data_IF_416158720147
#
_entry.id   IF_416158720147
#
_cell.length_a   1.000
_cell.length_b   1.000
_cell.length_c   1.000
_cell.angle_alpha   90.00
_cell.angle_beta   90.00
_cell.angle_gamma   90.00
#
_symmetry.space_group_name_H-M   'P 1'
#
loop_
_entity.id
_entity.type
_entity.pdbx_description
1 polymer ?
#
# COMPACT_ATOMS: atom_id res chain seq x y z
N UNK A 1 -15.97 14.71 -38.60
CA UNK A 1 -16.79 13.74 -37.44
C UNK A 1 -15.96 12.87 -36.98
N UNK A 2 -15.49 12.16 -37.14
CA UNK A 2 -15.06 10.81 -36.58
C UNK A 2 -13.81 10.48 -35.54
N UNK A 3 -12.79 11.78 -35.53
CA UNK A 3 -11.84 12.03 -34.67
C UNK A 3 -12.52 12.75 -33.47
N UNK A 4 -13.76 13.84 -33.16
CA UNK A 4 -14.25 13.73 -32.04
C UNK A 4 -14.71 12.72 -30.87
N UNK A 5 -15.53 11.82 -31.71
CA UNK A 5 -16.29 10.80 -31.02
C UNK A 5 -15.41 10.11 -30.36
N UNK A 6 -14.01 9.54 -30.89
CA UNK A 6 -12.80 8.71 -30.47
C UNK A 6 -12.14 9.82 -29.07
N UNK A 7 -12.35 10.83 -29.15
CA UNK A 7 -11.37 12.03 -28.44
C UNK A 7 -12.29 11.84 -26.86
N UNK A 8 -14.03 11.97 -26.84
CA UNK A 8 -15.36 11.89 -26.25
C UNK A 8 -15.23 10.53 -25.30
N UNK A 9 -14.69 9.60 -26.07
CA UNK A 9 -14.86 8.24 -25.18
C UNK A 9 -13.52 8.38 -24.52
N UNK A 10 -12.54 8.47 -24.89
CA UNK A 10 -10.87 8.74 -24.53
C UNK A 10 -10.88 8.72 -23.47
N UNK A 11 -11.92 10.36 -23.29
CA UNK A 11 -11.69 11.32 -22.24
C UNK A 11 -12.92 10.90 -21.12
N UNK A 12 -13.97 9.97 -21.28
CA UNK A 12 -15.10 10.02 -20.27
C UNK A 12 -14.27 8.49 -19.36
N UNK A 13 -13.57 7.96 -20.39
CA UNK A 13 -12.47 6.84 -19.88
C UNK A 13 -11.68 7.07 -18.82
N UNK A 14 -10.60 8.05 -19.58
CA UNK A 14 -9.58 8.92 -18.60
C UNK A 14 -10.18 9.10 -17.43
N UNK A 15 -10.96 9.84 -17.51
CA UNK A 15 -12.16 11.01 -16.47
C UNK A 15 -12.71 9.92 -14.91
N UNK A 16 -12.80 8.67 -15.54
CA UNK A 16 -13.44 7.48 -14.57
C UNK A 16 -12.58 6.95 -13.68
N UNK A 17 -11.35 7.25 -14.31
CA UNK A 17 -9.95 6.59 -13.61
C UNK A 17 -9.07 7.64 -13.06
N UNK A 18 -8.92 8.66 -13.23
CA UNK A 18 -8.88 9.76 -12.48
C UNK A 18 -8.99 10.35 -11.47
N UNK A 19 -10.69 10.55 -11.50
CA UNK A 19 -11.28 11.14 -9.95
C UNK A 19 -12.58 10.21 -9.26
N UNK A 20 -12.64 9.28 -7.75
CA UNK A 20 -13.13 8.39 -7.59
C UNK A 20 -13.97 9.88 -6.60
N UNK A 21 -13.88 11.05 -6.13
CA UNK A 21 -14.23 11.24 -5.20
C UNK A 21 -15.24 12.73 -5.01
N UNK A 22 -15.38 12.58 -6.33
CA UNK A 22 -16.65 13.81 -6.39
C UNK A 22 -17.89 13.21 -6.99
N UNK A 23 -18.84 13.21 -5.69
CA UNK A 23 -20.13 13.08 -5.56
C UNK A 23 -20.90 13.86 -5.89
N UNK A 24 -20.58 15.35 -5.41
CA UNK A 24 -21.37 16.73 -6.36
C UNK A 24 -22.29 16.69 -7.17
N UNK A 25 -21.63 16.19 -8.42
CA UNK A 25 -22.41 16.42 -9.69
C UNK A 25 -23.63 15.07 -10.28
N UNK A 26 -23.88 14.97 -8.85
CA UNK A 26 -24.76 12.64 -9.43
C UNK A 26 -25.81 13.08 -8.58
N UNK A 27 -26.39 14.05 -8.03
CA UNK A 27 -27.40 14.38 -7.03
C UNK A 27 -28.41 15.27 -8.13
N UNK A 28 -28.46 15.26 -9.15
CA UNK A 28 -29.47 15.70 -10.06
C UNK A 28 -30.12 14.71 -10.75
N UNK A 29 -30.81 14.02 -10.58
CA UNK A 29 -31.92 13.48 -11.01
C UNK A 29 -32.26 12.54 -12.43
N UNK A 30 -31.01 12.29 -13.48
CA UNK A 30 -31.05 12.11 -14.72
C UNK A 30 -30.50 10.37 -14.51
N UNK A 31 -31.24 9.86 -14.74
CA UNK A 31 -30.61 7.87 -14.73
C UNK A 31 -29.75 7.79 -16.04
N UNK A 32 -28.49 6.84 -15.40
CA UNK A 32 -27.52 7.02 -16.26
C UNK A 32 -27.44 5.97 -17.32
N UNK A 33 -28.55 5.28 -17.41
CA UNK A 33 -29.17 4.33 -18.38
C UNK A 33 -29.91 4.88 -19.80
N UNK A 34 -30.24 6.03 -19.43
CA UNK A 34 -30.88 7.07 -21.01
C UNK A 34 -29.86 7.48 -21.68
N UNK A 35 -28.79 8.35 -21.03
CA UNK A 35 -27.54 8.96 -21.64
C UNK A 35 -26.84 7.77 -22.38
N UNK A 36 -26.58 6.65 -21.79
CA UNK A 36 -25.87 5.66 -22.66
C UNK A 36 -26.58 5.09 -23.58
N UNK A 37 -28.22 4.67 -23.50
CA UNK A 37 -28.79 3.86 -25.08
C UNK A 37 -28.95 5.41 -25.55
N UNK A 38 -29.47 6.26 -25.23
CA UNK A 38 -29.13 7.55 -26.45
C UNK A 38 -27.94 7.74 -27.13
N UNK A 39 -26.93 7.69 -26.61
CA UNK A 39 -25.38 8.15 -27.41
C UNK A 39 -25.35 6.24 -27.95
N UNK A 40 -25.59 5.40 -27.58
CA UNK A 40 -24.96 4.09 -28.56
C UNK A 40 -26.37 4.27 -29.70
N UNK A 41 -27.39 4.54 -29.55
CA UNK A 41 -28.27 4.63 -30.39
C UNK A 41 -28.09 5.47 -31.63
N UNK A 42 -27.66 6.51 -31.04
CA UNK A 42 -27.05 7.94 -32.53
C UNK A 42 -25.65 7.01 -32.99
N UNK A 43 -24.64 6.55 -32.34
CA UNK A 43 -23.70 5.94 -32.68
C UNK A 43 -23.88 4.84 -33.95
N UNK A 44 -25.06 3.96 -33.45
CA UNK A 44 -25.60 3.17 -34.71
C UNK A 44 -26.07 3.44 -35.67
N UNK A 45 -26.95 4.54 -35.63
CA UNK A 45 -27.53 5.59 -36.62
C UNK A 45 -26.32 6.18 -37.67
N UNK A 46 -25.33 6.44 -36.96
CA UNK A 46 -24.20 6.61 -37.79
C UNK A 46 -23.21 6.11 -38.40
N UNK A 47 -23.44 4.72 -38.12
CA UNK A 47 -22.54 3.26 -38.88
C UNK A 47 -22.94 1.82 -38.45
N UNK A 48 -24.13 2.55 -39.87
CA UNK A 48 -24.80 1.15 -40.07
C UNK A 48 -23.72 -0.25 -40.25
N UNK A 49 -22.49 -0.25 -40.80
CA UNK A 49 -21.84 -1.41 -40.80
C UNK A 49 -21.21 -2.04 -39.99
N UNK A 50 -20.96 -1.28 -38.63
CA UNK A 50 -20.61 -1.75 -37.64
C UNK A 50 -21.08 -2.74 -36.02
N UNK A 51 -22.23 -3.22 -36.79
CA UNK A 51 -23.11 -3.86 -35.91
C UNK A 51 -22.79 -5.00 -35.58
N UNK A 52 -22.64 -5.69 -34.54
CA UNK A 52 -22.35 -6.78 -33.94
C UNK A 52 -23.74 -7.98 -34.25
N UNK A 53 -23.61 -9.07 -35.19
CA UNK A 53 -24.90 -9.81 -34.97
C UNK A 53 -25.10 -10.41 -33.92
N UNK A 54 -26.40 -9.36 -33.17
CA UNK A 54 -27.40 -10.14 -32.12
C UNK A 54 -28.40 -10.27 -32.87
N UNK A 55 -29.03 -11.79 -33.10
CA UNK A 55 -30.32 -11.91 -33.58
C UNK A 55 -31.29 -11.91 -32.14
N UNK A 56 -31.77 -10.79 -32.38
CA UNK A 56 -33.05 -10.46 -30.87
C UNK A 56 -34.28 -11.48 -31.44
N UNK A 57 -34.27 -12.51 -30.78
CA UNK A 57 -35.74 -13.56 -31.34
C UNK A 57 -36.71 -12.57 -30.86
N UNK A 58 -37.56 -11.62 -31.80
CA UNK A 58 -38.92 -11.09 -31.01
C UNK A 58 -40.00 -11.90 -31.39
N UNK A 59 -41.10 -12.54 -29.73
CA UNK A 59 -41.94 -13.68 -30.18
C UNK A 59 -42.87 -12.81 -30.14
N UNK A 60 -43.82 -13.34 -31.75
CA UNK A 60 -44.66 -12.63 -32.26
C UNK A 60 -45.74 -13.73 -31.40
N UNK A 61 -46.74 -13.51 -30.51
CA UNK A 61 -48.36 -13.44 -30.00
C UNK A 61 -49.12 -13.84 -31.21
N UNK A 62 -49.74 -15.15 -31.20
CA UNK A 62 -51.29 -15.54 -31.65
C UNK A 62 -51.03 -15.95 -33.09
N UNK A 63 -50.99 -17.84 -33.14
CA UNK A 63 -52.03 -18.06 -34.10
C UNK A 63 -52.13 -19.45 -33.90
N UNK A 64 -53.19 -20.39 -33.93
CA UNK A 64 -53.98 -21.44 -33.47
C UNK A 64 -53.32 -22.39 -34.01
N UNK A 65 -52.74 -23.73 -33.67
CA UNK A 65 -52.96 -24.65 -34.81
C UNK A 65 -53.72 -25.75 -33.86
N UNK A 66 -53.93 -26.76 -34.88
CA UNK A 66 -54.64 -27.88 -34.43
C UNK A 66 -54.52 -29.12 -33.69
N UNK A 67 -55.23 -29.56 -33.20
CA UNK A 67 -55.39 -30.91 -31.97
C UNK A 67 -55.08 -31.85 -32.47
N UNK A 68 -54.08 -32.98 -33.15
CA UNK A 68 -54.34 -34.44 -33.60
C UNK A 68 -54.36 -35.33 -32.44
N UNK A 69 -55.42 -36.55 -32.02
CA UNK A 69 -55.55 -37.10 -31.31
C UNK A 69 -55.30 -38.29 -31.95
N UNK A 70 -53.63 -38.39 -30.46
CA UNK A 70 -53.09 -40.07 -31.13
C UNK A 70 -53.79 -40.28 -29.87
N UNK A 71 -54.23 -41.84 -30.20
CA UNK A 71 -54.87 -42.84 -29.34
C UNK A 71 -54.00 -43.72 -28.21
N UNK A 72 -53.59 -43.62 -26.92
CA UNK A 72 -53.49 -43.81 -25.84
C UNK A 72 -53.29 -45.82 -25.97
N UNK A 73 -52.36 -46.46 -25.97
CA UNK A 73 -51.80 -47.89 -25.88
C UNK A 73 -51.07 -48.10 -25.00
N UNK A 74 -52.07 -48.26 -23.80
CA UNK A 74 -51.36 -49.27 -22.60
C UNK A 74 -50.11 -49.89 -22.68
N UNK A 75 -49.18 -49.72 -22.55
CA UNK A 75 -48.23 -50.67 -22.49
C UNK A 75 -47.63 -50.49 -20.99
N UNK A 76 -47.09 -51.57 -19.67
CA UNK A 76 -46.93 -51.82 -18.42
C UNK A 76 -45.13 -51.31 -18.86
N UNK A 77 -45.10 -50.52 -18.21
CA UNK A 77 -42.98 -49.73 -18.27
C UNK A 77 -43.10 -49.76 -16.80
N UNK A 78 -42.04 -50.62 -16.39
CA UNK A 78 -41.48 -50.44 -15.09
C UNK A 78 -41.05 -49.24 -14.63
N UNK A 79 -41.22 -48.40 -13.56
CA UNK A 79 -40.64 -46.97 -13.39
C UNK A 79 -39.09 -46.53 -13.52
N UNK A 80 -38.52 -46.23 -14.45
CA UNK A 80 -37.54 -45.82 -14.78
C UNK A 80 -37.16 -45.22 -13.67
N UNK A 81 -35.86 -45.08 -12.77
CA UNK A 81 -35.30 -43.79 -11.51
C UNK A 81 -35.54 -42.65 -12.18
N UNK A 82 -36.22 -41.92 -11.46
CA UNK A 82 -36.55 -40.57 -11.83
C UNK A 82 -35.29 -39.86 -12.25
N UNK A 83 -35.35 -39.08 -13.29
CA UNK A 83 -34.07 -37.88 -13.25
C UNK A 83 -34.18 -37.29 -12.27
N UNK A 84 -32.84 -36.92 -11.45
CA UNK A 84 -33.21 -35.93 -10.50
C UNK A 84 -32.98 -34.70 -11.15
N UNK A 85 -33.54 -33.48 -10.33
CA UNK A 85 -33.74 -32.42 -10.79
C UNK A 85 -32.53 -31.72 -11.19
N UNK A 86 -32.55 -31.14 -12.33
CA UNK A 86 -31.07 -30.44 -12.80
C UNK A 86 -30.16 -29.56 -11.72
N UNK A 87 -29.73 -29.71 -11.42
CA UNK A 87 -28.60 -28.71 -10.30
C UNK A 87 -28.13 -29.97 -8.97
N UNK A 88 -29.15 -31.00 -8.91
CA UNK A 88 -28.67 -31.71 -7.65
C UNK A 88 -27.63 -32.64 -7.85
N UNK A 89 -26.69 -32.86 -8.66
CA UNK A 89 -25.54 -33.13 -8.92
C UNK A 89 -25.35 -34.34 -9.43
N UNK A 90 -24.75 -35.58 -9.99
CA UNK A 90 -24.89 -37.00 -9.75
C UNK A 90 -24.02 -37.77 -9.17
N UNK A 91 -24.17 -38.69 -9.04
CA UNK A 91 -23.25 -39.77 -8.10
C UNK A 91 -23.03 -41.10 -8.66
N UNK A 92 -22.10 -41.50 -9.05
CA UNK A 92 -21.54 -42.46 -10.01
C UNK A 92 -20.77 -43.48 -9.24
N UNK A 93 -20.25 -44.79 -10.07
CA UNK A 93 -19.21 -45.51 -9.92
C UNK A 93 -18.59 -45.37 -10.94
N UNK A 94 -16.95 -45.58 -10.64
CA UNK A 94 -16.09 -45.39 -11.84
C UNK A 94 -14.99 -46.54 -11.26
N UNK A 95 -14.88 -47.19 -12.69
CA UNK A 95 -13.62 -47.94 -12.19
C UNK A 95 -11.95 -47.53 -12.71
N UNK A 96 -11.12 -47.32 -11.76
CA UNK A 96 -9.67 -46.75 -12.62
C UNK A 96 -8.25 -47.49 -11.90
N UNK A 97 -7.79 -48.67 -13.26
CA UNK A 97 -6.52 -49.26 -12.81
C UNK A 97 -7.23 -50.48 -12.16
N UNK A 98 -8.69 -50.58 -12.40
CA UNK A 98 -8.92 -52.35 -12.26
C UNK A 98 -9.89 -51.44 -10.60
N UNK A 99 -9.55 -50.47 -10.05
CA UNK A 99 -10.30 -50.36 -8.59
C UNK A 99 -11.26 -49.43 -8.66
N UNK A 100 -12.59 -49.09 -7.87
CA UNK A 100 -13.64 -48.86 -8.00
C UNK A 100 -13.60 -47.74 -6.66
N UNK A 101 -14.06 -46.68 -7.47
CA UNK A 101 -14.13 -45.70 -7.10
C UNK A 101 -15.62 -44.80 -7.57
N UNK A 102 -16.08 -44.20 -6.19
CA UNK A 102 -17.19 -43.38 -6.63
C UNK A 102 -16.48 -41.74 -6.74
N UNK A 103 -17.53 -41.39 -7.87
CA UNK A 103 -17.16 -40.10 -8.83
C UNK A 103 -18.92 -39.20 -8.31
N UNK A 104 -18.70 -38.12 -7.51
CA UNK A 104 -19.50 -37.56 -7.84
C UNK A 104 -19.20 -35.96 -8.83
N UNK A 105 -20.77 -35.60 -9.18
CA UNK A 105 -20.36 -34.81 -10.82
C UNK A 105 -21.31 -33.53 -9.95
N UNK A 106 -21.11 -32.25 -10.51
CA UNK A 106 -21.99 -30.86 -10.01
C UNK A 106 -21.31 -29.59 -11.35
N UNK A 107 -21.70 -28.79 -11.39
CA UNK A 107 -21.72 -27.59 -12.27
C UNK A 107 -21.78 -26.37 -11.47
N UNK A 108 -20.79 -25.92 -11.50
CA UNK A 108 -20.62 -24.13 -10.92
C UNK A 108 -20.39 -23.34 -12.37
N UNK A 109 -21.75 -22.30 -12.22
CA UNK A 109 -21.35 -21.00 -13.10
C UNK A 109 -20.06 -20.40 -13.08
N UNK A 110 -19.11 -20.06 -14.08
CA UNK A 110 -18.06 -19.44 -14.05
C UNK A 110 -18.15 -17.46 -14.31
N UNK A 111 -17.62 -16.89 -12.82
CA UNK A 111 -17.98 -16.35 -12.65
C UNK A 111 -17.90 -14.94 -13.87
N UNK A 112 -16.66 -15.19 -14.79
CA UNK A 112 -16.12 -14.13 -16.18
C UNK A 112 -17.12 -14.65 -17.36
N UNK A 113 -17.38 -15.86 -17.68
CA UNK A 113 -18.05 -16.28 -18.41
C UNK A 113 -19.16 -16.80 -18.78
N UNK A 114 -19.84 -16.65 -17.21
CA UNK A 114 -21.02 -16.85 -17.42
C UNK A 114 -21.85 -18.22 -17.86
N UNK A 115 -20.76 -19.27 -17.89
CA UNK A 115 -20.90 -20.55 -18.71
C UNK A 115 -20.62 -21.71 -17.72
N UNK A 116 -21.52 -22.85 -17.74
CA UNK A 116 -21.37 -23.65 -16.46
C UNK A 116 -20.13 -24.47 -16.80
N UNK A 117 -19.58 -24.83 -15.89
CA UNK A 117 -18.28 -25.71 -16.41
C UNK A 117 -18.97 -26.48 -14.69
N UNK A 118 -18.66 -27.93 -15.15
CA UNK A 118 -18.38 -29.27 -14.70
C UNK A 118 -17.51 -29.72 -14.05
N UNK A 119 -17.84 -30.07 -12.70
CA UNK A 119 -16.64 -30.48 -11.47
C UNK A 119 -16.67 -31.47 -11.24
N UNK A 120 -15.71 -32.80 -10.92
CA UNK A 120 -15.19 -33.23 -9.90
C UNK A 120 -15.50 -33.87 -8.76
N UNK A 121 -15.49 -34.49 -8.02
CA UNK A 121 -14.52 -35.10 -6.68
C UNK A 121 -14.57 -36.64 -7.04
N UNK A 122 -13.74 -37.56 -6.67
CA UNK A 122 -13.78 -38.65 -6.60
C UNK A 122 -13.12 -39.22 -4.72
N UNK A 123 -13.60 -40.47 -4.66
CA UNK A 123 -13.21 -41.04 -3.72
C UNK A 123 -13.23 -42.62 -3.68
N UNK A 124 -12.86 -43.31 -2.23
CA UNK A 124 -13.07 -44.67 -2.73
C UNK A 124 -14.25 -45.10 -1.45
N UNK A 125 -14.55 -44.06 -0.84
CA UNK A 125 -16.08 -44.47 0.09
C UNK A 125 -16.96 -43.39 -0.56
N UNK A 126 -18.35 -44.08 -1.05
CA UNK A 126 -19.45 -43.38 -1.55
C UNK A 126 -19.83 -42.18 -0.43
N UNK A 127 -20.14 -42.81 0.90
CA UNK A 127 -20.57 -41.58 1.79
C UNK A 127 -19.71 -39.89 1.55
N UNK A 128 -18.26 -40.59 2.00
CA UNK A 128 -17.19 -39.12 2.14
C UNK A 128 -17.91 -38.61 0.81
N UNK A 129 -17.86 -39.53 -0.01
CA UNK A 129 -17.82 -38.45 -1.55
C UNK A 129 -19.48 -37.85 -1.93
N UNK A 130 -20.14 -38.67 -1.24
CA UNK A 130 -21.54 -37.54 -0.94
C UNK A 130 -21.35 -36.59 0.01
N UNK A 131 -21.28 -36.60 0.97
CA UNK A 131 -20.99 -35.20 2.06
C UNK A 131 -19.90 -34.38 1.30
N UNK A 132 -18.76 -34.46 0.91
CA UNK A 132 -18.21 -34.06 -0.05
C UNK A 132 -19.22 -32.97 -1.62
N UNK A 133 -20.09 -33.90 -2.21
CA UNK A 133 -20.47 -33.51 -3.26
C UNK A 133 -21.75 -32.49 -2.50
N UNK A 134 -22.48 -32.69 -1.89
CA UNK A 134 -23.40 -31.96 -0.80
C UNK A 134 -22.59 -29.88 -0.45
N UNK A 135 -21.65 -30.66 0.34
CA UNK A 135 -20.97 -29.63 0.47
C UNK A 135 -20.46 -28.47 -0.79
N UNK A 136 -19.93 -29.08 -1.64
CA UNK A 136 -19.69 -28.50 -3.49
C UNK A 136 -20.77 -27.42 -3.56
N UNK A 137 -22.12 -28.67 -3.48
CA UNK A 137 -23.12 -28.39 -4.24
C UNK A 137 -23.97 -26.86 -3.61
N UNK A 138 -23.90 -26.73 -2.42
CA UNK A 138 -24.55 -25.84 -1.38
C UNK A 138 -23.60 -24.25 -1.79
N UNK A 139 -22.30 -24.40 -1.89
CA UNK A 139 -21.18 -24.10 -2.43
C UNK A 139 -21.26 -22.59 -3.55
N UNK A 140 -21.43 -24.35 -4.50
CA UNK A 140 -21.75 -23.43 -5.58
C UNK A 140 -23.19 -22.79 -6.01
N UNK A 141 -24.18 -23.16 -5.48
CA UNK A 141 -25.39 -22.38 -5.33
C UNK A 141 -25.10 -20.86 -4.56
N UNK A 142 -24.31 -20.80 -3.12
CA UNK A 142 -23.77 -19.66 -2.94
C UNK A 142 -22.88 -18.80 -3.53
N UNK A 143 -22.23 -19.65 -4.36
CA UNK A 143 -21.66 -18.61 -5.80
C UNK A 143 -19.92 -18.74 -4.81
N UNK A 144 -20.32 -19.63 -3.49
CA UNK A 144 -18.55 -19.20 -2.71
C UNK A 144 -17.92 -20.78 -2.92
N UNK A 145 -18.20 -21.13 -4.19
CA UNK A 145 -17.49 -22.45 -4.77
C UNK A 145 -15.93 -22.04 -5.11
N UNK A 146 -14.69 -22.46 -4.36
CA UNK A 146 -13.81 -22.16 -5.04
C UNK A 146 -12.85 -24.12 -5.75
N UNK A 147 -12.32 -23.52 -6.47
CA UNK A 147 -12.07 -25.03 -7.32
C UNK A 147 -10.38 -25.07 -6.62
N UNK A 148 -10.40 -26.37 -5.73
CA UNK A 148 -9.08 -26.24 -5.43
C UNK A 148 -8.19 -26.39 -6.46
N UNK A 149 -7.23 -25.80 -6.39
CA UNK A 149 -5.83 -25.53 -7.10
C UNK A 149 -4.78 -26.08 -6.63
N UNK A 150 -3.73 -27.02 -7.34
CA UNK A 150 -2.47 -27.37 -6.75
C UNK A 150 -1.58 -26.16 -6.54
N UNK A 151 -1.60 -24.91 -6.78
CA UNK A 151 -0.91 -23.95 -6.55
C UNK A 151 -0.63 -24.00 -5.16
N UNK A 152 0.92 -23.48 -5.07
CA UNK A 152 1.38 -23.38 -3.69
C UNK A 152 1.28 -22.11 -3.07
N UNK A 153 1.91 -21.89 -1.95
CA UNK A 153 1.59 -20.48 -1.36
C UNK A 153 2.64 -19.79 -1.89
N UNK A 154 4.14 -20.37 -2.50
CA UNK A 154 5.02 -20.15 -2.83
C UNK A 154 4.89 -18.96 -4.24
N UNK A 155 4.33 -20.12 -5.07
CA UNK A 155 3.69 -20.17 -6.30
C UNK A 155 2.57 -19.07 -6.45
N UNK A 156 1.48 -18.54 -5.37
CA UNK A 156 0.96 -17.42 -5.98
C UNK A 156 1.81 -16.42 -5.28
N UNK A 157 2.82 -16.40 -4.18
CA UNK A 157 3.30 -15.05 -3.60
C UNK A 157 4.34 -14.78 -5.17
N UNK A 158 5.24 -15.23 -5.97
CA UNK A 158 5.76 -14.78 -6.80
C UNK A 158 4.36 -14.38 -8.01
N UNK A 159 3.26 -15.36 -8.02
CA UNK A 159 2.35 -14.52 -9.17
C UNK A 159 1.93 -12.83 -8.91
N UNK A 160 1.51 -12.85 -6.97
CA UNK A 160 1.58 -11.48 -6.28
C UNK A 160 2.10 -10.63 -6.70
N UNK A 161 3.65 -10.59 -6.66
CA UNK A 161 4.47 -9.69 -6.50
C UNK A 161 4.57 -9.57 -7.76
N UNK A 162 4.43 -9.80 -8.70
CA UNK A 162 4.88 -9.42 -10.38
C UNK A 162 3.33 -8.97 -10.80
N UNK A 163 2.42 -9.63 -10.50
CA UNK A 163 1.40 -8.60 -10.89
C UNK A 163 0.12 -7.76 -10.56
N UNK A 164 0.31 -8.05 -8.72
CA UNK A 164 -0.30 -7.10 -7.95
C UNK A 164 0.15 -6.04 -7.21
N UNK A 165 1.33 -5.37 -7.97
CA UNK A 165 1.87 -4.29 -6.93
C UNK A 165 2.32 -3.68 -8.24
N UNK A 166 1.74 -3.32 -9.19
CA UNK A 166 2.28 -2.29 -10.05
C UNK A 166 1.95 -0.75 -9.32
N UNK A 167 1.01 -0.42 -8.58
CA UNK A 167 0.44 0.67 -8.13
C UNK A 167 1.18 0.75 -6.40
N UNK A 168 2.56 0.04 -6.22
CA UNK A 168 3.01 0.22 -5.06
C UNK A 168 4.41 0.38 -5.18
N UNK A 169 4.91 1.63 -4.61
CA UNK A 169 6.14 2.01 -4.82
C UNK A 169 7.30 0.92 -5.10
N UNK A 170 8.34 1.16 -5.53
CA UNK A 170 9.69 0.50 -5.82
C UNK A 170 10.15 -0.16 -4.64
N UNK A 171 10.27 0.71 -3.60
CA UNK A 171 11.07 0.90 -2.49
C UNK A 171 10.47 -0.60 -1.48
N UNK A 172 9.25 -0.25 -1.38
CA UNK A 172 8.14 -0.99 -0.65
C UNK A 172 7.75 -2.73 -1.59
N UNK A 173 7.84 -2.93 -2.62
CA UNK A 173 8.14 -3.84 -3.44
C UNK A 173 8.97 -4.62 -3.26
N UNK A 174 10.44 -3.88 -2.96
CA UNK A 174 11.21 -4.84 -2.66
C UNK A 174 11.53 -5.40 -1.39
N UNK A 175 10.89 -4.23 -0.10
CA UNK A 175 10.67 -4.77 0.75
C UNK A 175 9.50 -6.23 1.60
N UNK A 176 8.47 -5.88 0.44
CA UNK A 176 7.94 -7.12 -0.13
C UNK A 176 8.24 -8.25 -0.85
N UNK A 177 9.13 -8.10 -1.09
CA UNK A 177 10.06 -9.56 -1.83
C UNK A 177 10.99 -10.25 -0.61
N UNK A 178 11.86 -9.34 -0.07
CA UNK A 178 12.92 -9.51 0.90
C UNK A 178 11.91 -10.48 1.91
N UNK A 179 10.62 -9.86 2.68
CA UNK A 179 9.68 -10.49 3.58
C UNK A 179 9.86 -11.77 2.99
N UNK A 180 9.20 -11.89 1.58
CA UNK A 180 8.37 -13.11 0.96
C UNK A 180 9.51 -14.01 1.34
N UNK A 181 11.26 -13.49 0.23
CA UNK A 181 11.65 -14.64 -0.11
C UNK A 181 13.13 -15.07 1.12
N UNK A 182 12.87 -14.31 2.19
CA UNK A 182 13.56 -14.76 3.35
C UNK A 182 13.39 -15.29 4.22
N UNK A 183 11.76 -15.20 4.67
CA UNK A 183 11.10 -15.32 5.61
C UNK A 183 9.49 -16.32 4.92
N UNK A 184 8.81 -15.24 4.01
CA UNK A 184 7.40 -16.75 4.61
C UNK A 184 7.73 -17.74 3.42
N UNK A 185 8.16 -17.82 2.30
CA UNK A 185 8.79 -19.13 1.57
C UNK A 185 9.25 -20.25 1.82
N UNK A 186 10.41 -19.67 2.67
CA UNK A 186 11.20 -21.11 3.14
C UNK A 186 10.54 -22.49 4.28
N UNK A 187 9.15 -21.14 4.63
CA UNK A 187 8.66 -21.25 6.18
C UNK A 187 7.22 -21.89 5.46
N UNK A 188 6.57 -21.49 4.61
CA UNK A 188 5.05 -21.62 3.86
C UNK A 188 4.86 -22.53 2.47
N UNK A 189 5.92 -22.04 1.60
CA UNK A 189 6.09 -21.70 0.49
C UNK A 189 5.67 -22.84 -0.11
N UNK A 190 5.82 -24.07 0.37
CA UNK A 190 5.49 -25.75 -0.19
C UNK A 190 4.39 -26.34 -0.16
N UNK A 191 3.44 -25.17 0.80
CA UNK A 191 2.21 -25.65 1.36
C UNK A 191 1.38 -25.47 0.33
N UNK A 192 0.36 -26.30 -0.03
CA UNK A 192 -0.75 -26.08 -1.13
C UNK A 192 -1.55 -24.74 -0.92
N UNK A 193 -2.01 -23.60 -1.13
CA UNK A 193 -2.26 -22.17 -1.39
C UNK A 193 -3.87 -23.14 -0.50
N UNK A 194 -4.95 -24.20 -1.15
CA UNK A 194 -5.82 -24.23 -0.39
C UNK A 194 -5.71 -25.24 0.76
N UNK A 195 -4.60 -25.55 1.92
CA UNK A 195 -4.37 -26.15 2.42
C UNK A 195 -3.63 -25.46 3.56
N UNK A 196 -3.55 -24.27 3.51
CA UNK A 196 -2.93 -23.31 3.94
C UNK A 196 -3.69 -23.03 5.26
N UNK A 197 -3.44 -23.33 7.05
CA UNK A 197 -4.49 -23.08 8.15
C UNK A 197 -3.71 -21.74 8.96
N UNK A 198 -4.85 -21.56 9.58
CA UNK A 198 -3.96 -20.70 10.60
C UNK A 198 -3.43 -20.97 11.50
N UNK A 199 -3.08 -22.23 11.61
CA UNK A 199 -2.52 -22.56 13.01
C UNK A 199 -1.06 -22.87 12.38
N UNK A 200 -0.94 -23.22 11.11
CA UNK A 200 0.49 -23.22 10.24
C UNK A 200 1.07 -21.91 10.34
N UNK A 201 0.21 -20.86 10.18
CA UNK A 201 1.31 -19.46 9.82
C UNK A 201 1.36 -18.61 11.59
N UNK A 202 0.49 -19.52 12.45
CA UNK A 202 0.52 -19.02 13.48
C UNK A 202 1.56 -19.39 14.43
N UNK A 203 2.05 -20.81 14.17
CA UNK A 203 3.55 -21.40 14.35
C UNK A 203 4.40 -21.22 13.93
N UNK A 204 4.51 -20.67 12.23
CA UNK A 204 5.70 -19.41 11.90
C UNK A 204 5.89 -18.22 12.51
N UNK A 205 4.98 -17.53 13.12
CA UNK A 205 5.01 -16.01 13.55
C UNK A 205 5.99 -16.74 14.97
N UNK A 206 5.53 -17.31 15.25
CA UNK A 206 5.62 -18.27 16.87
C UNK A 206 7.48 -18.22 16.47
N UNK A 207 7.42 -19.33 15.54
CA UNK A 207 9.05 -19.50 15.39
C UNK A 207 10.14 -18.58 14.62
N UNK A 208 9.60 -17.39 14.27
CA UNK A 208 10.10 -16.03 13.98
C UNK A 208 10.33 -15.18 15.11
N UNK A 209 9.76 -15.52 16.15
CA UNK A 209 9.92 -14.35 17.43
C UNK A 209 11.47 -15.22 18.37
N UNK A 210 11.57 -16.75 17.76
CA UNK A 210 12.29 -17.12 18.31
C UNK A 210 14.07 -17.19 18.66
N UNK A 211 14.76 -17.11 19.34
CA UNK A 211 16.33 -17.73 19.05
C UNK A 211 16.30 -18.61 18.47
N UNK A 212 17.52 -18.55 17.36
CA UNK A 212 17.81 -20.19 16.42
C UNK A 212 19.29 -19.60 16.81
N UNK A 213 19.98 -20.96 17.83
CA UNK A 213 21.26 -20.86 18.08
C UNK A 213 21.77 -19.30 18.59
N UNK A 214 23.10 -19.03 17.92
CA UNK A 214 23.74 -17.20 18.38
C UNK A 214 22.78 -16.03 17.89
N UNK A 215 21.60 -16.31 17.45
CA UNK A 215 20.70 -15.57 15.78
C UNK A 215 19.56 -14.70 17.52
N UNK A 216 19.37 -13.99 17.83
CA UNK A 216 18.35 -13.91 18.74
C UNK A 216 16.64 -13.48 17.54
N UNK A 217 15.96 -13.93 17.83
CA UNK A 217 14.24 -14.23 16.89
C UNK A 217 14.31 -12.60 16.72
N UNK A 218 13.72 -12.42 15.74
CA UNK A 218 13.27 -11.21 15.14
C UNK A 218 12.66 -10.51 15.89
N UNK A 219 12.09 -8.81 16.00
CA UNK A 219 11.50 -8.06 16.76
C UNK A 219 10.09 -7.84 16.67
N UNK A 220 9.23 -8.24 17.77
CA UNK A 220 7.66 -7.75 17.49
C UNK A 220 7.11 -7.52 16.06
N UNK A 221 7.62 -6.11 15.67
CA UNK A 221 7.56 -5.38 14.71
C UNK A 221 7.78 -5.86 13.45
N UNK A 222 9.01 -6.20 13.48
CA UNK A 222 9.42 -7.59 11.97
C UNK A 222 8.26 -8.36 12.05
N UNK A 223 7.88 -9.13 13.23
CA UNK A 223 6.99 -9.69 13.06
C UNK A 223 5.57 -9.75 12.26
N UNK A 224 5.17 -8.37 12.76
CA UNK A 224 3.85 -7.69 12.22
C UNK A 224 3.82 -7.31 10.61
N UNK A 225 5.28 -6.74 10.68
CA UNK A 225 5.61 -6.22 9.12
C UNK A 225 5.59 -7.58 8.03
N UNK A 226 6.10 -9.11 8.48
CA UNK A 226 6.11 -10.06 7.67
C UNK A 226 4.73 -10.28 7.95
N UNK A 227 3.36 -10.39 8.52
CA UNK A 227 2.50 -10.51 8.54
C UNK A 227 1.63 -9.85 7.74
N UNK A 228 1.75 -8.43 7.75
CA UNK A 228 1.31 -7.34 7.08
C UNK A 228 1.53 -7.65 5.71
N UNK A 229 2.88 -8.41 4.99
CA UNK A 229 2.91 -8.78 3.80
C UNK A 229 1.94 -9.93 2.84
N UNK A 230 2.31 -10.93 4.25
CA UNK A 230 1.13 -12.39 3.82
C UNK A 230 0.13 -12.15 3.65
N UNK A 231 -0.65 -11.50 4.84
CA UNK A 231 -2.17 -11.09 4.55
C UNK A 231 -2.75 -10.61 3.46
N UNK A 232 -1.44 -9.10 3.18
CA UNK A 232 -1.98 -8.97 1.81
C UNK A 232 -2.48 -9.49 0.84
N UNK A 233 -1.28 -10.39 0.33
CA UNK A 233 -1.16 -11.22 -0.44
C UNK A 233 -2.47 -12.37 -0.29
N UNK A 234 -2.39 -12.55 0.50
CA UNK A 234 -3.64 -13.88 1.00
C UNK A 234 -5.31 -13.22 0.72
N UNK A 235 -5.30 -11.86 1.04
CA UNK A 235 -6.50 -10.97 0.81
C UNK A 235 -6.42 -11.29 -0.96
N UNK A 236 -5.62 -10.60 -1.25
CA UNK A 236 -5.65 -10.51 -2.75
C UNK A 236 -6.41 -11.89 -3.52
N UNK A 237 -5.49 -13.04 -2.99
CA UNK A 237 -6.04 -14.53 -3.20
C UNK A 237 -7.96 -14.79 -3.01
N UNK A 238 -7.81 -14.11 -2.09
CA UNK A 238 -9.64 -14.03 -1.57
C UNK A 238 -10.14 -13.19 -2.34
N UNK A 239 -9.80 -12.47 -2.80
CA UNK A 239 -10.23 -11.22 -4.09
C UNK A 239 -10.70 -11.41 -5.22
N UNK A 240 -9.64 -12.48 -5.85
CA UNK A 240 -9.59 -12.81 -6.95
C UNK A 240 -10.31 -14.83 -6.77
N UNK A 241 -10.56 -15.05 -6.11
CA UNK A 241 -11.53 -15.92 -5.71
C UNK A 241 -10.61 -17.30 -5.65
N UNK A 242 -9.83 -17.35 -5.19
CA UNK A 242 -8.44 -18.51 -5.05
C UNK A 242 -8.66 -19.05 -3.66
N UNK A 243 -8.95 -18.31 -2.68
CA UNK A 243 -9.43 -18.50 -1.20
C UNK A 243 -10.88 -17.71 -1.37
N UNK A 244 -11.36 -19.17 -0.18
CA UNK A 244 -12.32 -18.22 0.62
C UNK A 244 -12.40 -17.14 1.71
N UNK A 245 -11.50 -17.54 2.41
CA UNK A 245 -10.89 -16.93 3.49
C UNK A 245 -9.91 -16.73 3.74
N UNK A 246 -9.63 -15.13 4.07
CA UNK A 246 -7.79 -15.29 4.67
C UNK A 246 -6.99 -16.22 5.69
N UNK A 247 -7.02 -16.85 5.74
CA UNK A 247 -5.94 -17.44 6.68
C UNK A 247 -5.40 -16.71 7.70
N UNK A 248 -5.05 -15.86 7.73
CA UNK A 248 -3.63 -14.95 8.48
C UNK A 248 -4.65 -14.18 9.50
N UNK A 249 -6.29 -13.67 9.28
CA UNK A 249 -6.49 -12.67 9.89
C UNK A 249 -7.01 -13.43 11.29
N UNK A 250 -7.38 -14.70 11.33
CA UNK A 250 -7.22 -15.12 13.12
C UNK A 250 -6.08 -15.49 13.72
N UNK A 251 -5.14 -14.67 13.59
CA UNK A 251 -4.03 -15.13 13.83
C UNK A 251 -3.04 -13.73 15.11
N UNK A 252 -2.48 -14.73 16.11
CA UNK A 252 -2.18 -13.29 17.01
C UNK A 252 -1.04 -13.02 17.05
N UNK A 253 -0.67 -11.53 16.97
CA UNK A 253 0.73 -11.47 16.72
C UNK A 253 1.25 -10.65 18.34
N UNK A 254 2.65 -11.03 18.05
CA UNK A 254 3.68 -10.15 19.10
C UNK A 254 3.05 -8.75 19.22
N UNK A 255 2.99 -8.42 20.92
CA UNK A 255 3.03 -7.36 21.18
C UNK A 255 4.25 -6.16 20.52
N UNK A 256 4.47 -5.31 19.95
CA UNK A 256 5.82 -4.50 20.12
C UNK A 256 5.38 -3.31 20.76
N UNK A 257 6.11 -3.45 21.86
CA UNK A 257 6.57 -2.02 22.68
C UNK A 257 6.50 -1.15 22.08
N UNK A 258 5.79 0.29 22.23
CA UNK A 258 5.76 1.75 21.48
C UNK A 258 7.51 1.82 22.01
N UNK A 259 8.11 2.23 21.55
CA UNK A 259 9.67 2.86 21.99
C UNK A 259 9.33 4.60 21.77
N UNK A 260 9.67 4.74 23.16
CA UNK A 260 9.72 5.93 23.56
C UNK A 260 10.41 6.86 23.13
N UNK A 261 10.18 8.09 22.07
CA UNK A 261 10.72 8.75 21.07
C UNK A 261 11.59 9.85 22.22
N UNK A 262 12.53 9.76 22.20
CA UNK A 262 13.58 10.82 22.95
C UNK A 262 13.98 11.76 22.25
N UNK A 263 13.35 12.65 22.37
CA UNK A 263 14.02 14.07 21.67
C UNK A 263 15.62 14.58 22.28
N UNK A 264 16.62 15.40 21.59
CA UNK A 264 17.78 15.82 22.56
C UNK A 264 16.78 16.77 23.21
N UNK A 265 17.46 16.52 24.70
CA UNK A 265 17.96 17.87 25.69
C UNK A 265 18.14 19.12 25.25
N UNK A 266 17.94 20.42 25.93
CA UNK A 266 18.61 21.29 25.66
C UNK A 266 20.42 21.50 26.05
N UNK A 267 20.85 20.56 26.92
CA UNK A 267 21.90 20.42 26.87
C UNK A 267 22.67 19.16 25.51
N UNK A 268 22.36 18.53 25.65
CA UNK A 268 22.41 17.69 24.48
C UNK A 268 22.54 18.30 23.02
N UNK A 269 21.52 19.08 22.77
CA UNK A 269 21.85 20.30 22.10
C UNK A 269 22.67 21.05 21.72
N UNK A 270 23.05 22.02 22.69
CA UNK A 270 24.09 22.43 23.39
C UNK A 270 25.80 22.24 23.06
N UNK A 271 25.69 21.08 23.24
CA UNK A 271 27.09 20.02 23.02
C UNK A 271 27.23 19.95 21.52
N UNK A 272 26.08 19.23 20.64
CA UNK A 272 25.46 18.76 19.86
C UNK A 272 26.17 19.94 18.28
N UNK A 273 25.58 21.01 18.84
CA UNK A 273 25.74 22.54 18.18
C UNK A 273 27.04 22.78 18.55
N UNK A 274 28.04 22.57 19.26
CA UNK A 274 29.42 23.17 19.49
C UNK A 274 30.29 21.85 18.80
N UNK A 275 29.97 21.02 18.83
CA UNK A 275 30.36 19.88 17.93
C UNK A 275 30.44 19.67 16.38
N UNK A 276 29.62 20.16 16.08
CA UNK A 276 28.88 20.19 14.58
C UNK A 276 29.90 21.54 14.13
N UNK A 277 30.32 22.50 14.72
CA UNK A 277 30.93 23.73 14.13
C UNK A 277 31.94 23.73 13.95
N UNK A 278 32.18 23.91 12.73
CA UNK A 278 33.52 23.49 11.68
C UNK A 278 33.47 22.29 10.94
N UNK A 279 32.68 21.23 11.51
CA UNK A 279 32.34 20.34 10.91
C UNK A 279 31.77 20.29 9.57
N UNK A 280 32.26 18.97 8.51
CA UNK A 280 32.08 19.31 6.81
C UNK A 280 30.81 18.84 6.44
N UNK A 281 29.49 18.85 7.87
CA UNK A 281 28.14 18.33 7.10
C UNK A 281 27.67 19.11 8.74
N UNK A 282 28.04 20.62 8.92
CA UNK A 282 27.87 21.38 10.10
C UNK A 282 26.68 22.11 9.31
N UNK A 283 26.21 22.68 8.26
CA UNK A 283 25.11 22.86 7.45
C UNK A 283 23.83 21.85 7.21
N UNK A 284 24.28 20.82 6.68
CA UNK A 284 23.40 19.76 6.64
C UNK A 284 22.65 19.14 7.86
N UNK A 285 23.22 19.29 8.86
CA UNK A 285 22.85 18.59 10.33
C UNK A 285 22.24 20.02 10.92
N UNK A 286 22.50 21.51 11.26
CA UNK A 286 21.47 22.77 10.89
C UNK A 286 20.41 22.51 10.63
N UNK A 287 20.55 22.09 8.96
CA UNK A 287 18.81 22.43 8.29
C UNK A 287 18.15 20.94 8.89
N UNK A 288 18.62 19.88 9.33
CA UNK A 288 17.94 18.73 9.50
C UNK A 288 17.41 19.11 11.34
N UNK A 289 18.00 19.73 11.94
CA UNK A 289 17.58 19.93 13.69
C UNK A 289 17.22 21.34 12.90
N UNK A 290 17.04 22.36 12.72
CA UNK A 290 15.71 23.13 12.69
C UNK A 290 15.23 23.44 11.72
N UNK A 291 14.82 22.53 11.15
CA UNK A 291 13.58 22.16 9.93
C UNK A 291 12.74 21.70 10.26
N UNK A 292 13.55 20.31 10.57
CA UNK A 292 12.88 18.90 10.51
C UNK A 292 12.72 18.48 9.42
N UNK A 293 12.81 18.48 8.58
CA UNK A 293 12.79 17.93 7.28
C UNK A 293 13.87 16.07 7.25
N UNK A 294 13.15 15.81 5.87
CA UNK A 294 13.97 14.25 6.20
C UNK A 294 14.67 14.12 5.59
N UNK A 295 15.91 13.11 5.97
CA UNK A 295 17.07 12.62 5.74
C UNK A 295 16.94 12.90 4.09
N UNK A 296 16.13 12.29 3.23
CA UNK A 296 15.99 12.04 1.94
C UNK A 296 15.62 13.32 1.13
N UNK A 297 15.22 14.38 2.14
CA UNK A 297 14.38 15.16 1.27
C UNK A 297 16.04 16.31 1.67
N UNK A 298 16.51 16.56 2.57
CA UNK A 298 17.59 17.53 2.50
C UNK A 298 18.55 17.06 1.35
N UNK A 299 19.15 15.87 1.42
CA UNK A 299 19.95 15.06 0.45
C UNK A 299 19.40 15.36 -1.40
N UNK A 300 17.92 15.56 -1.27
CA UNK A 300 16.89 15.93 -2.21
C UNK A 300 17.10 17.13 -2.71
N UNK A 301 17.57 18.35 -2.02
CA UNK A 301 17.47 19.77 -1.96
C UNK A 301 18.18 20.39 -3.02
N UNK A 302 17.63 21.42 -3.87
CA UNK A 302 18.22 21.90 -4.81
C UNK A 302 18.46 23.65 -4.80
N UNK A 303 19.02 24.15 -5.10
CA UNK A 303 19.09 25.32 -4.78
C UNK A 303 17.80 26.75 -5.44
N UNK A 304 17.04 26.00 -6.82
CA UNK A 304 16.34 26.40 -6.97
C UNK A 304 14.41 26.36 -6.00
N UNK A 305 14.80 25.31 -4.79
CA UNK A 305 13.74 25.42 -4.14
C UNK A 305 14.13 26.24 -2.75
N UNK A 306 15.26 26.63 -2.95
CA UNK A 306 15.77 28.03 -1.60
C UNK A 306 15.60 29.62 -1.98
N UNK A 307 14.61 30.18 -1.36
CA UNK A 307 14.43 32.02 -1.56
C UNK A 307 15.01 32.06 -0.26
N UNK A 308 15.69 32.92 -0.35
CA UNK A 308 16.88 33.20 0.34
C UNK A 308 16.01 35.06 0.82
N UNK A 309 15.50 35.76 0.15
CA UNK A 309 14.22 36.57 0.20
C UNK A 309 13.17 36.26 1.35
N UNK A 310 12.40 35.39 1.21
CA UNK A 310 11.70 34.80 1.70
C UNK A 310 11.66 34.18 2.72
N UNK A 311 13.31 33.44 3.11
CA UNK A 311 13.86 32.53 4.17
C UNK A 311 12.97 31.43 4.19
N UNK A 312 12.91 30.88 2.77
CA UNK A 312 11.78 29.90 2.45
C UNK A 312 12.60 28.91 1.65
N UNK A 313 11.78 27.28 1.91
CA UNK A 313 13.01 26.26 1.71
C UNK A 313 11.22 25.72 1.20
N UNK A 314 11.07 24.87 0.00
CA UNK A 314 10.13 23.96 -0.80
C UNK A 314 10.68 22.97 -0.88
N UNK A 315 9.44 21.74 -0.52
CA UNK A 315 10.00 20.56 -0.37
C UNK A 315 8.89 20.06 -1.30
N UNK A 316 9.36 19.18 -2.52
CA UNK A 316 8.80 18.41 -3.02
C UNK A 316 9.16 16.73 -3.89
N UNK A 317 10.36 16.62 -3.55
CA UNK A 317 11.18 15.73 -3.57
C UNK A 317 12.14 14.81 -2.64
N UNK A 318 12.48 13.84 -2.90
CA UNK A 318 13.76 13.33 -1.81
C UNK A 318 14.51 12.30 -3.18
N UNK A 319 15.73 12.51 -2.28
CA UNK A 319 16.61 11.59 -2.75
C UNK A 319 16.76 10.27 -2.16
N UNK A 320 16.35 9.10 -3.22
CA UNK A 320 16.21 7.82 -2.96
C UNK A 320 17.20 6.79 -3.09
N UNK A 321 17.93 5.88 -2.42
CA UNK A 321 18.59 4.81 -3.56
C UNK A 321 17.80 3.89 -4.28
N UNK A 322 18.32 3.55 -5.30
CA UNK A 322 17.62 2.51 -5.66
C UNK A 322 17.52 1.27 -5.29
N UNK A 323 16.63 0.39 -4.91
CA UNK A 323 16.79 -0.80 -4.42
C UNK A 323 17.53 -2.08 -5.53
N UNK A 324 18.26 -3.01 -4.88
CA UNK A 324 19.31 -3.39 -5.54
C UNK A 324 20.52 -2.77 -6.31
N UNK A 325 20.78 -1.72 -5.77
CA UNK A 325 21.59 -0.86 -7.58
C UNK A 325 22.18 -0.11 -6.04
N UNK A 326 23.59 -0.59 -5.67
CA UNK A 326 24.43 0.08 -4.85
C UNK A 326 24.83 1.93 -5.54
N UNK A 327 24.48 2.58 -4.89
CA UNK A 327 25.41 3.94 -5.36
C UNK A 327 24.50 4.63 -5.87
N UNK A 328 23.43 3.55 -6.55
CA UNK A 328 22.38 4.67 -7.64
C UNK A 328 21.46 5.11 -7.05
N UNK A 329 21.25 6.28 -7.22
CA UNK A 329 19.84 7.31 -6.34
C UNK A 329 18.81 7.81 -7.52
N UNK A 330 17.64 7.91 -6.95
CA UNK A 330 16.87 8.77 -7.96
C UNK A 330 16.28 9.80 -6.60
N UNK A 331 15.38 11.02 -8.02
CA UNK A 331 14.98 11.84 -7.38
C UNK A 331 13.69 11.36 -6.69
N UNK A 332 12.78 11.36 -6.04
CA UNK A 332 11.41 11.11 -6.10
C UNK A 332 10.29 11.61 -5.18
N UNK A 333 9.18 11.70 -6.00
CA UNK A 333 8.00 12.76 -5.01
C UNK A 333 8.42 12.10 -3.52
N UNK A 334 8.14 13.53 -2.50
CA UNK A 334 7.49 13.07 -0.83
C UNK A 334 7.07 11.87 -0.65
N UNK A 335 7.51 11.22 0.14
CA UNK A 335 6.19 10.33 0.89
C UNK A 335 4.89 10.07 0.68
N UNK A 336 4.01 11.68 0.88
CA UNK A 336 2.90 11.69 0.63
C UNK A 336 2.81 12.44 -0.56
N UNK A 337 3.36 12.74 -1.98
CA UNK A 337 3.08 13.04 -2.90
C UNK A 337 2.96 15.01 -2.55
N UNK A 338 2.64 15.22 -1.52
CA UNK A 338 2.83 16.62 -1.52
C UNK A 338 4.06 17.37 -1.56
N UNK A 339 4.31 19.00 -1.99
CA UNK A 339 5.31 19.59 -1.79
C UNK A 339 4.20 20.08 -0.40
N UNK A 340 5.56 20.68 0.09
CA UNK A 340 5.40 21.65 1.32
C UNK A 340 6.51 22.98 1.38
N UNK A 341 6.19 24.03 1.65
CA UNK A 341 7.08 25.34 1.97
C UNK A 341 7.18 25.48 3.62
N UNK A 342 8.31 25.42 4.05
CA UNK A 342 9.10 25.70 5.53
C UNK A 342 9.56 27.05 5.16
N UNK A 343 9.34 28.18 6.16
CA UNK A 343 10.07 29.30 6.58
C UNK A 343 10.92 28.67 7.46
N UNK A 344 12.40 29.02 7.23
CA UNK A 344 13.19 28.51 8.26
C UNK A 344 14.04 29.82 9.04
N UNK A 345 14.67 29.83 10.11
CA UNK A 345 14.94 30.88 10.90
C UNK A 345 15.54 31.43 10.15
N UNK A 346 16.23 32.65 10.41
CA UNK A 346 17.40 33.37 9.74
C UNK A 346 18.93 32.72 9.98
N UNK A 347 19.09 32.34 10.89
CA UNK A 347 19.85 31.35 11.22
C UNK A 347 20.48 30.47 10.01
N UNK A 348 19.17 29.65 10.20
CA UNK A 348 19.99 28.09 9.17
C UNK A 348 20.05 28.72 7.28
N UNK A 349 19.25 30.26 7.28
CA UNK A 349 19.57 30.76 5.87
C UNK A 349 20.70 31.62 5.70
N UNK A 350 21.16 31.65 6.75
CA UNK A 350 22.71 32.40 6.81
C UNK A 350 23.95 31.27 6.81
N UNK A 351 23.52 29.83 7.16
CA UNK A 351 24.34 29.07 7.36
C UNK A 351 24.14 28.25 5.71
N UNK A 352 23.49 28.60 4.80
CA UNK A 352 22.87 27.92 3.83
C UNK A 352 23.55 28.88 2.86
N UNK A 353 23.73 30.56 2.89
CA UNK A 353 24.29 31.02 2.46
C UNK A 353 25.71 31.33 2.04
N UNK A 354 26.09 30.89 3.78
CA UNK A 354 27.73 30.44 3.63
C UNK A 354 28.24 29.66 2.61
N UNK A 355 27.73 28.34 2.67
CA UNK A 355 27.70 26.88 2.19
C UNK A 355 27.94 27.00 0.86
N UNK A 356 26.79 28.07 0.51
CA UNK A 356 26.65 27.97 -0.81
C UNK A 356 27.95 29.10 -1.60
N UNK A 357 28.64 29.95 -0.75
CA UNK A 357 29.77 30.22 -1.02
C UNK A 357 30.41 29.28 -0.97
N UNK A 358 30.85 28.27 -0.14
CA UNK A 358 32.03 27.33 -0.09
C UNK A 358 31.68 26.50 -0.97
N UNK A 359 30.90 25.94 -1.44
CA UNK A 359 30.32 25.12 -2.42
C UNK A 359 30.51 25.77 -3.85
N UNK A 360 30.53 27.23 -4.28
CA UNK A 360 31.05 27.93 -5.20
C UNK A 360 32.65 27.96 -5.04
N UNK A 361 33.18 27.65 -4.78
CA UNK A 361 34.60 28.09 -4.10
C UNK A 361 35.16 26.01 -4.02
N UNK A 362 34.48 24.96 -3.77
CA UNK A 362 34.43 23.62 -4.20
C UNK A 362 34.34 23.99 -5.48
N UNK A 363 33.59 24.31 -6.52
CA UNK A 363 33.18 23.94 -7.87
C UNK A 363 34.38 24.58 -9.06
N UNK A 364 34.85 25.81 -8.35
CA UNK A 364 36.02 26.65 -8.93
C UNK A 364 37.35 25.82 -8.83
N UNK A 365 37.49 24.62 -7.90
CA UNK A 365 38.33 24.13 -7.45
C UNK A 365 38.51 22.65 -8.18
N UNK A 366 37.53 21.98 -7.97
CA UNK A 366 37.52 21.13 -9.41
C UNK A 366 37.50 21.15 -10.43
N UNK A 367 37.03 22.23 -11.08
CA UNK A 367 36.68 22.91 -12.71
C UNK A 367 36.21 22.01 -13.57
N UNK A 368 36.76 21.01 -14.70
CA UNK A 368 35.80 20.58 -15.51
C UNK A 368 35.42 19.22 -14.73
N UNK A 369 35.96 19.06 -13.89
CA UNK A 369 35.54 17.69 -12.75
C UNK A 369 34.28 17.77 -12.10
N UNK A 370 33.80 19.02 -12.12
CA UNK A 370 32.50 19.42 -11.28
C UNK A 370 31.39 18.84 -12.47
N UNK A 371 30.19 18.39 -11.69
CA UNK A 371 29.13 17.90 -12.32
C UNK A 371 28.06 18.75 -11.46
N UNK A 372 27.53 19.77 -12.33
CA UNK A 372 26.52 20.49 -11.84
C UNK A 372 24.84 19.76 -11.87
N UNK A 373 24.67 19.47 -10.68
CA UNK A 373 22.79 18.64 -10.68
C UNK A 373 21.69 19.54 -10.21
N UNK A 374 22.27 21.26 -9.57
CA UNK A 374 22.15 21.92 -8.80
C UNK A 374 21.65 21.76 -7.45
N UNK A 375 22.29 20.50 -7.16
CA UNK A 375 21.90 20.24 -5.82
C UNK A 375 22.40 21.25 -4.09
N UNK A 376 21.69 21.25 -3.47
CA UNK A 376 22.60 22.51 -2.24
C UNK A 376 23.37 21.02 -1.64
N UNK A 377 23.16 20.07 -1.58
CA UNK A 377 24.48 19.64 -0.48
C UNK A 377 25.10 18.23 -1.65
N UNK A 378 26.40 18.43 -1.77
CA UNK A 378 27.19 18.19 -2.98
C UNK A 378 28.18 17.19 -1.83
N UNK A 379 28.40 16.43 -2.78
CA UNK A 379 30.26 15.57 -2.77
C UNK A 379 31.22 16.35 -3.13
N UNK A 380 32.44 16.48 -2.97
CA UNK A 380 33.74 17.44 -3.81
C UNK A 380 33.69 17.40 -5.23
N UNK A 381 32.79 16.43 -5.94
CA UNK A 381 32.79 16.82 -7.64
C UNK A 381 31.02 16.76 -7.89
N UNK A 382 30.41 17.91 -6.77
CA UNK A 382 29.43 18.44 -7.64
C UNK A 382 27.79 17.55 -7.40
N UNK A 383 28.23 16.36 -7.49
CA UNK A 383 27.25 15.13 -7.09
C UNK A 383 26.48 15.04 -5.89
N UNK A 384 25.31 15.02 -6.10
CA UNK A 384 24.19 15.17 -4.96
C UNK A 384 24.80 14.15 -3.69
N UNK A 385 24.61 14.41 -2.50
CA UNK A 385 25.16 13.95 -0.84
C UNK A 385 24.06 12.84 -0.59
N UNK A 386 25.11 11.24 -0.76
CA UNK A 386 24.42 10.10 -0.20
C UNK A 386 23.15 10.32 1.09
N UNK A 387 22.44 10.01 0.91
CA UNK A 387 21.81 10.11 2.32
C UNK A 387 22.46 8.86 3.33
N UNK A 388 23.20 8.04 3.08
CA UNK A 388 23.90 6.63 3.62
C UNK A 388 25.32 7.68 4.53
N UNK A 389 25.89 8.45 3.39
CA UNK A 389 27.19 9.22 3.63
C UNK A 389 26.34 10.18 5.32
N UNK A 390 25.86 10.95 5.14
CA UNK A 390 25.11 11.91 5.92
C UNK A 390 24.81 11.18 7.31
N UNK A 391 24.00 9.91 7.18
CA UNK A 391 23.43 8.83 8.76
C UNK A 391 24.72 8.21 9.61
N UNK A 392 26.30 7.96 8.16
CA UNK A 392 27.51 7.18 8.69
C UNK A 392 28.25 8.55 9.72
N UNK A 393 27.94 9.85 9.07
CA UNK A 393 29.47 10.56 9.75
C UNK A 393 28.12 11.34 10.93
N UNK A 394 26.83 11.09 11.18
CA UNK A 394 26.17 11.37 12.51
C UNK A 394 25.70 10.81 13.27
N UNK A 395 26.02 9.41 13.06
CA UNK A 395 26.22 8.35 13.93
C UNK A 395 27.50 8.43 14.82
N UNK A 396 28.80 8.63 14.07
CA UNK A 396 30.18 9.16 14.30
C UNK A 396 30.16 9.96 15.09
N UNK A 397 29.61 11.23 15.14
CA UNK A 397 29.32 12.75 15.54
C UNK A 397 28.88 12.45 17.06
N UNK A 398 27.67 11.29 17.00
CA UNK A 398 27.00 10.98 18.40
C UNK A 398 27.88 10.16 19.36
N UNK A 399 28.19 9.11 18.36
CA UNK A 399 29.29 8.17 19.28
C UNK A 399 30.14 8.68 19.93
N UNK A 400 30.51 10.02 19.21
CA UNK A 400 32.35 11.09 19.76
C UNK A 400 31.68 11.79 21.06
N UNK A 401 30.28 12.14 21.45
CA UNK A 401 29.55 13.10 22.19
C UNK A 401 29.14 12.10 23.01
N UNK A 402 29.21 10.48 23.56
CA UNK A 402 28.61 10.29 24.56
C UNK A 402 27.16 9.43 24.21
N UNK A 403 26.84 9.65 22.99
CA UNK A 403 25.12 9.82 22.16
C UNK A 403 24.77 8.64 21.55
N UNK A 404 25.83 7.74 21.83
CA UNK A 404 25.19 6.69 20.20
C UNK A 404 23.99 5.75 19.96
N UNK A 405 23.34 5.96 20.93
CA UNK A 405 21.87 5.97 20.94
C UNK A 405 21.28 6.53 20.25
N UNK A 406 21.23 7.84 19.88
CA UNK A 406 20.57 8.80 19.01
C UNK A 406 20.51 8.40 17.14
N UNK A 407 18.86 8.79 16.83
CA UNK A 407 18.74 7.95 15.71
C UNK A 407 19.19 9.75 15.04
N UNK A 408 19.79 9.54 13.64
CA UNK A 408 19.64 11.14 12.78
C UNK A 408 17.73 11.42 12.83
N UNK A 409 17.32 11.07 12.93
CA UNK A 409 15.34 10.78 12.82
C UNK A 409 14.90 11.41 14.00
N UNK A 410 15.83 11.58 15.15
CA UNK A 410 15.67 12.28 16.32
C UNK A 410 15.86 13.40 16.76
N UNK A 411 16.57 13.86 15.18
CA UNK A 411 16.90 15.53 15.53
C UNK A 411 15.45 16.37 14.50
N UNK A 412 14.56 15.30 13.78
CA UNK A 412 13.10 16.13 13.58
C UNK A 412 12.15 16.07 14.90
N UNK A 413 12.45 14.92 15.56
CA UNK A 413 11.68 14.83 16.44
C UNK A 413 11.73 16.16 17.74
N UNK A 414 13.40 16.04 17.59
CA UNK A 414 13.63 17.09 18.85
C UNK A 414 13.22 18.76 18.37
N UNK A 415 13.36 19.03 16.32
CA UNK A 415 12.26 20.19 15.78
C UNK A 415 10.81 20.21 16.42
N UNK A 416 10.46 19.13 16.43
CA UNK A 416 9.16 19.03 16.46
C UNK A 416 8.64 19.52 18.16
N UNK A 417 9.43 18.93 19.33
CA UNK A 417 9.52 19.33 20.28
C UNK A 417 9.95 20.75 20.70
N UNK A 418 10.88 21.22 20.58
CA UNK A 418 11.52 22.83 20.43
C UNK A 418 10.27 23.69 19.90
N UNK A 419 9.83 23.25 18.73
CA UNK A 419 8.85 24.09 17.97
C UNK A 419 7.58 24.21 18.91
N UNK A 420 6.65 23.16 19.72
CA UNK A 420 5.86 23.13 20.48
C UNK A 420 6.21 24.09 22.05
N UNK A 421 7.34 23.54 22.15
CA UNK A 421 7.96 24.14 23.35
C UNK A 421 8.07 25.75 23.20
N UNK A 422 8.40 26.17 21.94
CA UNK A 422 8.12 27.53 21.57
C UNK A 422 6.91 28.12 21.46
N UNK A 423 5.58 27.63 21.15
CA UNK A 423 4.67 28.24 21.24
C UNK A 423 4.10 27.76 20.14
N UNK A 424 4.50 27.41 18.97
CA UNK A 424 3.83 27.23 17.71
C UNK A 424 2.80 25.81 17.82
N UNK A 425 1.69 26.04 17.04
CA UNK A 425 0.50 25.64 17.20
C UNK A 425 0.62 24.25 16.36
N UNK A 426 0.12 23.20 16.96
CA UNK A 426 0.27 21.71 16.03
C UNK A 426 0.16 21.51 15.06
N UNK A 427 -0.60 22.13 14.24
CA UNK A 427 -1.13 21.96 12.48
C UNK A 427 0.49 22.52 11.90
N UNK A 428 0.83 23.87 12.52
CA UNK A 428 2.07 24.50 11.69
C UNK A 428 3.28 23.58 11.84
N UNK A 429 3.51 23.39 13.06
CA UNK A 429 4.36 21.82 12.84
C UNK A 429 4.01 20.71 12.51
N UNK A 430 2.69 20.30 12.14
CA UNK A 430 2.51 19.18 11.30
C UNK A 430 2.37 19.43 9.83
N UNK A 431 2.34 20.92 9.36
CA UNK A 431 2.82 21.25 7.74
C UNK A 431 4.14 20.91 7.38
N UNK A 432 5.74 21.73 8.45
CA UNK A 432 6.55 21.93 8.37
C UNK A 432 7.17 20.50 8.48
N UNK A 433 6.49 19.73 9.32
CA UNK A 433 7.18 18.03 9.21
C UNK A 433 6.45 17.40 7.87
N UNK A 434 5.39 17.69 7.31
CA UNK A 434 4.43 17.22 6.04
C UNK A 434 4.16 15.83 6.96
N UNK A 435 3.79 15.81 8.06
CA UNK A 435 3.01 14.20 8.46
C UNK A 435 1.47 14.63 8.33
N UNK A 436 0.66 13.51 8.01
CA UNK A 436 -0.08 13.28 7.36
C UNK A 436 -1.52 13.70 7.96
N UNK A 437 -1.24 13.08 9.05
CA UNK A 437 -2.59 14.17 10.24
C UNK A 437 -1.69 15.14 11.56
N UNK A 438 -2.38 15.46 12.25
CA UNK A 438 -2.00 16.33 13.68
C UNK A 438 -2.39 15.75 14.77
N UNK A 439 -3.03 14.55 14.40
CA UNK A 439 -3.55 13.33 15.71
C UNK A 439 -2.08 12.63 15.31
N UNK A 440 -1.41 12.02 14.77
CA UNK A 440 -0.58 11.46 14.65
C UNK A 440 0.77 12.73 15.26
N UNK A 441 0.77 14.13 14.56
CA UNK A 441 1.96 14.69 15.55
C UNK A 441 1.88 14.73 17.40
N UNK A 442 0.59 14.96 17.25
CA UNK A 442 -0.30 14.89 18.77
C UNK A 442 0.12 13.66 19.64
N UNK A 443 0.17 12.57 19.13
CA UNK A 443 0.48 11.80 20.06
C UNK A 443 1.78 11.17 19.92
N UNK A 444 2.87 11.55 19.10
CA UNK A 444 4.24 11.73 19.26
C UNK A 444 4.53 12.54 20.58
N UNK A 445 4.34 13.62 20.61
CA UNK A 445 4.19 14.88 21.52
C UNK A 445 3.50 15.35 22.45
N UNK A 446 3.10 14.17 23.16
CA UNK A 446 2.00 14.52 23.89
C UNK A 446 2.37 15.03 25.24
N UNK A 447 3.36 14.91 25.30
CA UNK A 447 4.28 15.06 26.97
C UNK A 447 4.56 16.68 26.89
N UNK A 448 4.85 17.30 25.56
CA UNK A 448 4.71 19.30 25.66
C UNK A 448 3.18 19.49 26.14
N UNK A 449 2.39 18.61 26.27
CA UNK A 449 0.81 19.05 26.30
C UNK A 449 0.83 19.76 27.55
N UNK A 450 1.51 19.50 29.03
CA UNK A 450 1.31 19.57 30.29
C UNK A 450 2.20 21.27 30.55
N UNK A 451 2.98 21.69 29.68
CA UNK A 451 3.99 23.33 30.02
C UNK A 451 3.15 23.82 28.98
N UNK A 452 2.74 23.56 27.69
CA UNK A 452 1.39 24.53 26.63
C UNK A 452 0.23 24.72 27.52
N UNK A 453 -0.35 23.43 28.76
CA UNK A 453 -1.58 23.86 29.34
C UNK A 453 -1.22 24.55 30.32
N UNK A 454 -0.13 24.75 31.37
CA UNK A 454 0.27 25.71 32.21
C UNK A 454 0.28 27.39 31.79
N UNK A 455 1.03 27.80 30.32
CA UNK A 455 1.23 28.45 29.73
C UNK A 455 -0.25 29.02 29.40
N UNK A 456 -0.87 28.33 28.58
CA UNK A 456 -1.99 29.03 28.13
C UNK A 456 -3.18 29.19 29.38
N UNK A 457 -3.33 28.34 30.49
CA UNK A 457 -3.94 29.43 31.85
C UNK A 457 -3.04 30.49 32.24
N UNK A 458 -1.96 30.44 32.05
CA UNK A 458 -1.21 31.86 32.82
C UNK A 458 -1.75 33.08 31.51
N UNK A 459 -1.88 32.47 29.43
CA UNK A 459 -2.08 33.52 28.90
C UNK A 459 -3.75 34.07 29.49
N UNK A 460 -4.59 33.42 29.42
CA UNK A 460 -5.81 33.52 30.46
C UNK A 460 -6.06 33.99 31.55
N UNK A 461 -5.21 33.93 32.37
CA UNK A 461 -5.01 34.89 33.73
C UNK A 461 -4.61 36.59 32.99
N UNK A 462 -3.77 36.65 32.10
CA UNK A 462 -3.06 37.59 31.53
C UNK A 462 -4.72 38.52 31.34
N UNK A 463 -5.06 37.63 30.40
CA UNK A 463 -6.15 38.06 29.53
C UNK A 463 -7.20 38.48 30.35
N UNK A 464 -7.55 38.09 30.83
CA UNK A 464 -8.72 38.09 32.56
C UNK A 464 -8.33 39.07 33.29
N UNK A 465 -6.87 39.76 33.60
CA UNK A 465 -6.08 40.73 34.43
C UNK A 465 -6.93 42.01 33.20
N UNK A 466 -6.06 41.91 32.28
CA UNK A 466 -6.45 42.72 31.02
C UNK A 466 -7.76 43.82 30.90
N UNK A 467 -8.79 42.54 30.60
CA UNK A 467 -10.17 43.07 30.52
C UNK A 467 -10.85 43.15 31.86
N UNK A 468 -10.51 42.56 33.03
CA UNK A 468 -10.94 43.58 34.26
C UNK A 468 -10.59 44.26 35.16
N UNK A 469 -9.64 45.01 34.63
CA UNK A 469 -8.91 46.18 35.08
C UNK A 469 -8.52 46.59 36.27
N UNK A 470 -8.34 44.43 36.72
CA UNK A 470 -7.32 44.05 37.67
C UNK A 470 -5.86 44.17 38.18
#
# INVERSE_FOLDING_TARGET
MHKNVKYILTTVVSWRMICPRDKSIFERGISNDYFIQNTYRLWLEANPHDAPYHRICVAKKGENMPRSKKKITAQNKKPEPGRKANGMGSLRQIIRNGNAYWEGRFSVKDPETGKLKQHSISGKNKTEVEKRLRKALVEAEEGTYVEPSKMTVGQWLDIWLETYLSNVRPYTVLSYTQHVNNHIKPALGEIRLDKLHTHSIQQFYNRLGMAHGDKPGLSPKTVQNIHGVLHKALQQAVKIGYLRINASDACELPRAEKTEIKPLSEEEIQIFMKTIKGHKFETVFLVLMFTGIRRGEVCGLTWDHVNFERNTIYINRQLQQIPGQSGVFHLTPTKNGKGRTITAAAFVMDALRQYKVQQTEARLKAGPDWQDEGFVFTNHLGRHLSPNTVYNNYKRLMASIGLPQARLHDLRHTYATISLDAGDDIKTVQENLGHHTAAFTLSQYAHSTEKMKTESAARMDQFIKGVSGA
#
